data_IF_516986813216
#
_entry.id   IF_516986813216
#
_cell.length_a   1.000
_cell.length_b   1.000
_cell.length_c   1.000
_cell.angle_alpha   90.00
_cell.angle_beta   90.00
_cell.angle_gamma   90.00
#
_symmetry.space_group_name_H-M   'P 1'
#
loop_
_entity.id
_entity.type
_entity.pdbx_description
1 polymer ?
#
# COMPACT_ATOMS: atom_id res chain seq x y z
N UNK A 1 -35.73 11.41 -7.36
CA UNK A 1 -35.05 12.80 -7.08
C UNK A 1 -33.43 12.30 -7.49
N UNK A 2 -33.02 13.34 -8.57
CA UNK A 2 -31.75 13.25 -9.00
C UNK A 2 -30.46 13.98 -8.11
N UNK A 3 -29.91 13.12 -7.23
CA UNK A 3 -28.71 13.68 -6.67
C UNK A 3 -27.61 14.38 -7.82
N UNK A 4 -27.73 15.66 -8.54
CA UNK A 4 -26.43 16.41 -9.00
C UNK A 4 -25.38 15.70 -9.08
N UNK A 5 -24.89 14.95 -9.92
CA UNK A 5 -23.19 14.55 -9.93
C UNK A 5 -22.94 15.89 -9.04
N UNK A 6 -21.61 15.81 -8.08
CA UNK A 6 -20.78 16.72 -8.26
C UNK A 6 -19.19 16.16 -8.94
N UNK A 7 -19.57 17.36 -10.12
CA UNK A 7 -18.79 17.37 -11.00
C UNK A 7 -17.35 17.54 -10.31
N UNK A 8 -16.15 16.53 -10.47
CA UNK A 8 -14.99 16.81 -10.36
C UNK A 8 -14.35 18.22 -11.05
N UNK A 9 -14.52 18.78 -10.40
CA UNK A 9 -13.75 20.06 -10.56
C UNK A 9 -12.56 20.01 -11.80
N UNK A 10 -12.98 20.14 -12.83
CA UNK A 10 -11.68 19.64 -13.95
C UNK A 10 -9.96 20.38 -13.14
N UNK A 11 -9.41 19.32 -13.16
CA UNK A 11 -7.87 20.16 -12.24
C UNK A 11 -7.35 20.90 -13.94
N UNK A 12 -6.74 21.81 -13.18
CA UNK A 12 -5.85 23.10 -13.72
C UNK A 12 -4.58 22.41 -14.63
N UNK A 13 -4.26 21.41 -14.44
CA UNK A 13 -3.28 20.45 -15.17
C UNK A 13 -3.88 19.35 -15.55
N UNK A 14 -4.28 18.58 -17.16
CA UNK A 14 -4.54 17.21 -17.55
C UNK A 14 -3.20 16.03 -16.86
N UNK A 15 -3.87 15.30 -17.01
CA UNK A 15 -2.91 13.79 -16.60
C UNK A 15 -1.91 13.85 -17.90
N UNK A 16 -0.21 13.52 -17.51
CA UNK A 16 0.42 13.25 -18.38
C UNK A 16 0.71 11.35 -18.33
N UNK A 17 0.33 10.96 -19.34
CA UNK A 17 1.18 9.16 -19.18
C UNK A 17 0.61 8.39 -17.81
N UNK A 18 -0.59 9.01 -17.53
CA UNK A 18 -1.43 8.08 -16.20
C UNK A 18 -1.14 8.91 -15.03
N UNK A 19 -0.40 9.95 -14.72
CA UNK A 19 0.28 10.81 -13.72
C UNK A 19 -0.44 11.86 -13.70
N UNK A 20 -1.39 12.29 -12.34
CA UNK A 20 -1.77 12.94 -11.95
C UNK A 20 -1.06 14.28 -11.56
N UNK A 21 -1.25 15.75 -11.73
CA UNK A 21 -0.81 17.04 -11.39
C UNK A 21 -1.00 16.80 -10.16
N UNK A 22 -0.19 16.98 -9.27
CA UNK A 22 -0.26 17.21 -7.70
C UNK A 22 -0.68 18.75 -6.99
N UNK A 23 -1.59 18.44 -6.28
CA UNK A 23 -1.92 19.69 -5.35
C UNK A 23 -1.26 20.44 -4.03
N UNK A 24 -0.86 21.55 -3.79
CA UNK A 24 -0.77 22.09 -2.93
C UNK A 24 -1.22 23.29 -2.27
N UNK A 25 -1.70 23.49 -0.88
CA UNK A 25 -2.03 24.85 -0.51
C UNK A 25 -1.06 25.23 0.05
N UNK A 26 -0.22 26.65 -0.87
CA UNK A 26 0.41 27.78 0.13
C UNK A 26 0.23 28.52 1.48
N UNK A 27 1.05 28.49 2.29
CA UNK A 27 0.56 28.97 3.28
C UNK A 27 0.38 30.61 3.07
N UNK A 28 -0.16 31.44 4.16
CA UNK A 28 0.05 32.66 4.44
C UNK A 28 0.89 33.46 4.30
N UNK A 29 1.76 34.57 3.81
CA UNK A 29 2.91 34.87 4.31
C UNK A 29 2.59 35.74 5.41
N UNK A 30 1.38 36.24 5.72
CA UNK A 30 1.20 36.97 7.25
C UNK A 30 1.03 36.43 8.09
N UNK A 31 0.87 35.01 8.20
CA UNK A 31 0.65 34.07 9.01
C UNK A 31 1.77 33.13 9.74
N UNK A 32 2.70 33.85 10.71
CA UNK A 32 4.07 33.18 10.54
C UNK A 32 3.45 31.58 11.59
N UNK A 33 2.79 31.25 11.99
CA UNK A 33 1.72 29.50 12.39
C UNK A 33 2.10 29.19 11.18
N UNK A 34 1.79 29.22 9.80
CA UNK A 34 1.57 28.94 8.58
C UNK A 34 2.70 28.81 7.80
N UNK A 35 3.38 29.89 7.60
CA UNK A 35 4.69 30.02 7.02
C UNK A 35 6.06 30.08 7.66
N UNK A 36 6.23 28.49 8.30
CA UNK A 36 7.40 28.42 9.23
C UNK A 36 8.66 28.41 9.16
N UNK A 37 8.44 28.52 7.28
CA UNK A 37 10.35 28.39 6.68
C UNK A 37 10.61 30.09 6.46
N UNK A 38 9.37 30.66 6.81
CA UNK A 38 9.95 32.82 6.36
C UNK A 38 9.93 32.83 4.99
N UNK A 39 10.11 32.22 4.11
CA UNK A 39 9.87 32.15 2.59
C UNK A 39 8.74 33.77 1.97
N UNK A 40 9.18 33.89 1.49
CA UNK A 40 7.97 35.47 0.71
C UNK A 40 7.39 34.85 -0.97
N UNK A 41 8.10 34.23 -1.28
CA UNK A 41 8.04 33.91 -2.47
C UNK A 41 7.22 32.09 -2.94
N UNK A 42 6.39 31.71 -3.89
CA UNK A 42 6.18 30.19 -4.73
C UNK A 42 7.30 29.58 -4.47
N UNK A 43 8.12 29.69 -4.99
CA UNK A 43 9.32 29.51 -5.73
C UNK A 43 10.31 29.29 -4.37
N UNK A 44 10.62 30.37 -3.82
CA UNK A 44 11.30 29.91 -2.74
C UNK A 44 10.88 28.72 -1.47
N UNK A 45 9.42 28.95 -1.45
CA UNK A 45 8.69 27.50 -0.09
C UNK A 45 8.75 26.63 -0.90
N UNK A 46 8.15 25.91 -2.55
CA UNK A 46 8.46 25.37 -2.44
C UNK A 46 9.99 24.52 -2.68
N UNK A 47 10.76 25.20 -3.57
CA UNK A 47 12.05 25.07 -2.88
C UNK A 47 12.28 24.15 -1.42
N UNK A 48 12.56 25.13 -0.54
CA UNK A 48 12.84 25.27 0.75
C UNK A 48 11.77 23.73 1.14
N UNK A 49 10.60 23.84 0.87
CA UNK A 49 9.94 22.78 1.62
C UNK A 49 9.90 21.00 0.84
N UNK A 50 10.16 21.34 -0.23
CA UNK A 50 10.09 19.66 -1.21
C UNK A 50 11.72 19.32 -1.69
N UNK A 51 12.22 20.57 -2.07
CA UNK A 51 13.60 20.36 -2.95
C UNK A 51 14.81 21.15 -2.90
N UNK A 52 14.83 21.17 -1.38
CA UNK A 52 16.28 21.89 -0.97
C UNK A 52 17.53 22.09 -1.61
N UNK A 53 17.68 20.75 -2.75
CA UNK A 53 18.97 21.02 -3.39
C UNK A 53 18.94 20.93 -4.82
N UNK A 54 17.42 21.40 -5.45
CA UNK A 54 17.04 21.67 -6.64
C UNK A 54 15.96 22.82 -7.77
N UNK A 55 16.88 23.50 -6.98
CA UNK A 55 16.36 25.27 -7.07
C UNK A 55 15.96 25.32 -8.83
N UNK A 56 17.04 25.15 -9.46
CA UNK A 56 16.91 24.69 -11.22
C UNK A 56 16.03 24.07 -11.60
N UNK A 57 15.87 23.05 -11.12
CA UNK A 57 15.06 22.25 -11.76
C UNK A 57 13.59 22.40 -11.44
N UNK A 58 13.06 22.50 -10.06
CA UNK A 58 11.91 23.21 -10.03
C UNK A 58 11.84 24.73 -10.54
N UNK A 59 12.47 25.67 -10.81
CA UNK A 59 12.42 26.63 -11.54
C UNK A 59 11.79 26.86 -12.73
N UNK A 60 12.74 25.75 -13.62
CA UNK A 60 12.31 25.60 -14.75
C UNK A 60 10.58 24.98 -15.02
N UNK A 61 10.28 24.78 -14.08
CA UNK A 61 8.53 24.47 -14.23
C UNK A 61 7.48 26.13 -14.18
N UNK A 62 8.18 26.84 -13.61
CA UNK A 62 7.84 28.17 -13.41
C UNK A 62 7.65 29.08 -15.04
N UNK A 63 8.97 28.80 -15.73
CA UNK A 63 9.11 28.91 -16.86
C UNK A 63 8.59 27.85 -17.94
N UNK A 64 8.35 26.60 -18.05
CA UNK A 64 7.31 26.23 -18.92
C UNK A 64 5.70 26.19 -18.30
N UNK A 65 5.80 26.73 -17.50
CA UNK A 65 4.22 26.95 -17.40
C UNK A 65 3.35 25.92 -16.76
N UNK A 66 4.49 25.39 -15.70
CA UNK A 66 3.87 24.04 -15.24
C UNK A 66 3.18 23.79 -13.68
N UNK A 67 3.07 25.07 -13.12
CA UNK A 67 2.96 25.81 -11.74
C UNK A 67 1.65 26.39 -12.14
N UNK A 68 0.21 25.81 -11.68
CA UNK A 68 -0.70 26.74 -12.22
C UNK A 68 -2.17 26.86 -10.98
N UNK A 69 -2.38 27.62 -10.83
CA UNK A 69 -3.45 27.72 -9.87
C UNK A 69 -5.12 27.45 -9.74
N UNK A 70 -5.78 27.56 -9.12
CA UNK A 70 -7.45 26.83 -9.25
C UNK A 70 -8.08 27.36 -10.43
N UNK A 71 -7.97 28.31 -11.64
CA UNK A 71 -8.10 29.02 -12.39
C UNK A 71 -7.57 28.15 -13.92
N UNK A 72 -6.29 27.93 -13.28
CA UNK A 72 -5.44 26.99 -14.84
C UNK A 72 -4.17 28.50 -15.12
N UNK A 73 -4.25 29.30 -14.55
CA UNK A 73 -3.47 30.62 -14.64
C UNK A 73 -2.22 29.85 -14.39
N UNK A 74 -1.20 30.38 -15.33
CA UNK A 74 0.39 30.08 -14.58
C UNK A 74 0.41 31.11 -13.32
N UNK A 75 1.22 30.30 -12.12
CA UNK A 75 1.69 30.93 -11.42
C UNK A 75 3.12 31.51 -11.37
N UNK A 76 3.61 32.74 -11.21
CA UNK A 76 4.86 33.36 -11.54
C UNK A 76 5.52 33.52 -10.04
N UNK A 77 7.07 32.72 -9.95
CA UNK A 77 8.05 32.34 -9.21
C UNK A 77 8.48 32.60 -8.71
N UNK A 78 7.89 34.28 -8.53
CA UNK A 78 7.97 35.72 -7.50
C UNK A 78 6.48 35.89 -6.77
N UNK A 79 5.40 35.56 -6.95
CA UNK A 79 4.27 35.64 -6.88
C UNK A 79 4.47 35.42 -4.91
N UNK A 80 3.58 35.76 -4.41
CA UNK A 80 3.30 36.18 -2.87
C UNK A 80 2.54 35.00 -2.14
N UNK A 81 3.04 34.75 -1.13
CA UNK A 81 2.49 33.45 -0.55
C UNK A 81 0.99 33.75 -0.07
N UNK A 82 -0.09 33.70 -0.65
CA UNK A 82 -1.53 34.12 0.18
C UNK A 82 -2.14 32.77 0.11
N UNK A 83 -1.74 31.69 0.79
CA UNK A 83 -3.17 30.91 1.27
C UNK A 83 -3.35 30.21 -0.05
N UNK A 84 -3.02 30.52 -1.21
CA UNK A 84 -3.46 29.53 -2.27
C UNK A 84 -3.01 28.40 -2.96
N UNK A 85 -3.93 27.76 -3.61
CA UNK A 85 -4.03 25.83 -3.71
C UNK A 85 -3.00 26.38 -5.28
N UNK A 86 -2.44 25.69 -5.59
CA UNK A 86 -1.52 25.47 -6.96
C UNK A 86 -1.40 23.95 -7.43
N UNK A 87 -1.15 23.54 -8.50
CA UNK A 87 -0.96 22.42 -9.01
C UNK A 87 0.19 22.47 -9.99
N UNK A 88 1.15 21.10 -9.58
CA UNK A 88 2.17 20.73 -10.29
C UNK A 88 2.79 19.82 -10.73
N UNK A 89 3.20 19.02 -11.97
CA UNK A 89 3.88 17.85 -11.94
C UNK A 89 4.89 17.59 -10.94
N UNK A 90 5.02 15.89 -10.22
CA UNK A 90 6.34 15.44 -9.72
C UNK A 90 7.44 15.36 -10.35
N UNK A 91 8.51 15.56 -10.38
CA UNK A 91 9.72 15.29 -10.95
C UNK A 91 9.68 13.60 -11.06
N UNK A 92 9.76 13.68 -12.39
CA UNK A 92 9.86 11.84 -12.46
C UNK A 92 11.65 11.55 -12.18
N UNK A 93 12.14 11.17 -11.16
CA UNK A 93 13.19 10.56 -10.99
C UNK A 93 14.20 9.50 -12.12
N UNK A 94 14.95 8.56 -11.95
CA UNK A 94 15.36 7.69 -12.95
C UNK A 94 14.56 6.42 -12.00
N UNK A 95 13.05 6.07 -12.67
CA UNK A 95 13.04 5.06 -11.51
C UNK A 95 13.24 3.83 -12.13
N UNK A 96 14.00 2.82 -11.26
CA UNK A 96 13.91 1.43 -12.41
C UNK A 96 12.43 0.35 -12.76
N UNK A 97 12.36 0.06 -13.69
CA UNK A 97 11.14 -0.84 -14.43
C UNK A 97 11.40 -1.56 -13.53
N UNK A 98 10.00 -2.18 -12.75
CA UNK A 98 9.82 -3.96 -12.33
C UNK A 98 9.71 -4.63 -13.46
N UNK A 99 10.49 -5.93 -13.40
CA UNK A 99 10.97 -6.54 -14.73
C UNK A 99 9.35 -7.58 -14.68
N UNK A 100 8.54 -7.27 -13.71
CA UNK A 100 7.34 -8.63 -13.97
C UNK A 100 6.12 -8.24 -14.24
N UNK A 101 5.12 -8.86 -15.24
CA UNK A 101 4.03 -8.83 -15.99
C UNK A 101 3.00 -8.27 -14.88
N UNK A 102 1.96 -7.63 -15.19
CA UNK A 102 0.96 -7.34 -13.96
C UNK A 102 -0.58 -7.73 -14.96
N UNK A 103 -1.20 -9.03 -15.14
CA UNK A 103 -1.91 -9.90 -15.67
C UNK A 103 -3.65 -9.37 -14.90
N UNK A 104 -4.25 -8.66 -16.53
CA UNK A 104 -5.76 -9.03 -15.58
C UNK A 104 -6.17 -10.19 -14.98
N UNK A 105 -6.57 -10.05 -13.90
CA UNK A 105 -7.49 -11.59 -13.31
C UNK A 105 -8.91 -11.25 -13.22
N UNK A 106 -9.71 -9.80 -13.42
CA UNK A 106 -11.21 -10.33 -13.53
C UNK A 106 -11.54 -8.68 -14.00
N UNK A 107 -12.53 -8.75 -15.47
CA UNK A 107 -12.83 -7.11 -15.12
C UNK A 107 -14.14 -7.51 -15.88
N UNK A 108 -14.97 -6.33 -15.29
CA UNK A 108 -16.71 -6.02 -15.74
C UNK A 108 -16.44 -4.58 -16.63
N UNK A 109 -17.64 -4.11 -16.05
CA UNK A 109 -17.90 -2.72 -16.61
C UNK A 109 -17.14 -1.45 -15.89
N UNK A 110 -17.44 -2.00 -14.33
CA UNK A 110 -17.10 -1.13 -13.29
C UNK A 110 -16.33 -1.47 -12.81
N UNK A 111 -15.35 -2.37 -12.63
CA UNK A 111 -14.24 -2.77 -11.84
C UNK A 111 -13.19 -3.36 -13.06
N UNK A 112 -12.04 -3.63 -12.45
CA UNK A 112 -10.51 -4.31 -12.73
C UNK A 112 -9.98 -4.69 -11.82
N UNK A 113 -9.90 -6.33 -11.67
CA UNK A 113 -8.58 -6.82 -10.93
C UNK A 113 -7.05 -6.90 -11.76
N UNK A 114 -6.04 -6.71 -11.08
CA UNK A 114 -4.99 -7.38 -11.39
C UNK A 114 -4.16 -8.36 -10.49
N UNK A 115 -3.13 -9.01 -11.10
CA UNK A 115 -2.42 -9.83 -10.28
C UNK A 115 -0.56 -8.72 -10.35
N UNK A 116 -0.78 -7.64 -9.18
CA UNK A 116 0.56 -6.75 -8.94
C UNK A 116 1.58 -7.44 -8.18
N UNK A 117 2.68 -7.48 -9.12
CA UNK A 117 3.71 -8.10 -8.77
C UNK A 117 4.52 -7.27 -7.76
N UNK A 118 5.59 -8.14 -6.91
CA UNK A 118 6.37 -7.83 -5.68
C UNK A 118 7.03 -6.56 -6.19
N UNK A 119 7.89 -5.73 -5.46
CA UNK A 119 8.48 -4.09 -6.16
C UNK A 119 7.56 -3.65 -6.90
N UNK A 120 6.26 -3.39 -7.15
CA UNK A 120 5.71 -2.70 -7.86
C UNK A 120 4.24 -1.67 -6.82
N UNK A 121 4.87 -0.35 -6.59
CA UNK A 121 3.90 0.34 -5.58
C UNK A 121 2.73 0.67 -6.25
N UNK A 122 1.37 0.33 -5.53
CA UNK A 122 -0.13 0.42 -5.95
C UNK A 122 -0.42 1.39 -6.51
N UNK A 123 0.00 2.94 -5.84
CA UNK A 123 0.10 4.64 -6.47
C UNK A 123 1.31 5.01 -6.75
N UNK A 124 1.23 6.06 -6.78
CA UNK A 124 2.08 7.17 -6.75
C UNK A 124 2.52 7.68 -5.22
N UNK A 125 3.41 7.04 -4.51
CA UNK A 125 4.07 7.40 -3.46
C UNK A 125 5.92 7.68 -3.64
N UNK A 126 6.23 8.76 -2.87
CA UNK A 126 7.60 9.31 -2.26
C UNK A 126 8.32 8.95 -3.97
N UNK A 127 9.66 8.57 -3.94
CA UNK A 127 10.19 8.15 -5.59
C UNK A 127 9.54 7.40 -6.56
N UNK A 128 8.74 7.13 -6.37
CA UNK A 128 7.62 6.04 -7.40
C UNK A 128 6.80 6.99 -7.92
N UNK A 129 6.87 7.74 -9.02
CA UNK A 129 5.70 8.50 -9.78
C UNK A 129 5.01 7.58 -11.13
N UNK A 130 5.96 6.89 -12.14
CA UNK A 130 5.59 6.67 -13.47
C UNK A 130 5.68 4.65 -13.30
N UNK A 131 6.15 4.40 -12.53
CA UNK A 131 6.53 3.02 -12.14
C UNK A 131 5.29 2.51 -11.19
N UNK A 132 4.42 2.54 -11.33
CA UNK A 132 3.50 2.19 -10.30
C UNK A 132 2.35 1.21 -11.06
N UNK A 133 1.59 0.36 -10.19
CA UNK A 133 0.60 0.01 -11.06
C UNK A 133 -0.46 1.05 -11.57
N UNK A 134 -1.25 1.95 -10.93
CA UNK A 134 -2.04 2.45 -11.14
C UNK A 134 -1.74 3.62 -12.56
N UNK A 135 -0.33 4.15 -12.60
CA UNK A 135 -0.19 4.68 -13.97
C UNK A 135 0.44 4.02 -15.04
N UNK A 136 0.87 2.61 -14.51
CA UNK A 136 1.23 2.14 -16.06
C UNK A 136 -0.55 1.23 -16.82
N UNK A 137 -1.25 1.05 -15.05
CA UNK A 137 -2.89 0.86 -15.95
C UNK A 137 -3.43 2.28 -16.66
N UNK A 138 -3.42 3.19 -16.31
CA UNK A 138 -4.28 4.07 -17.22
C UNK A 138 -3.64 3.89 -17.89
N UNK A 139 -2.48 3.98 -18.24
CA UNK A 139 -1.83 3.97 -19.58
C UNK A 139 -2.35 3.04 -21.01
N UNK A 140 -1.97 1.87 -20.43
CA UNK A 140 -2.29 0.72 -21.05
C UNK A 140 -3.57 0.34 -20.99
N UNK A 141 -4.91 0.68 -20.59
CA UNK A 141 -6.14 0.73 -20.73
C UNK A 141 -6.57 1.83 -21.36
N UNK A 142 -5.46 2.75 -21.26
CA UNK A 142 -5.88 4.08 -21.97
C UNK A 142 -7.34 4.74 -21.41
N UNK A 143 -7.36 4.49 -19.78
CA UNK A 143 -8.15 5.02 -19.04
C UNK A 143 -8.34 5.99 -18.03
N UNK A 144 -8.14 7.27 -18.01
CA UNK A 144 -7.65 8.21 -16.70
C UNK A 144 -8.36 7.81 -15.83
N UNK A 145 -9.96 7.42 -15.86
CA UNK A 145 -10.34 7.41 -14.72
C UNK A 145 -9.91 6.38 -13.59
N UNK A 146 -9.28 5.62 -13.85
CA UNK A 146 -9.03 4.54 -13.46
C UNK A 146 -8.48 4.86 -11.72
N UNK A 147 -8.82 4.17 -10.96
CA UNK A 147 -8.55 4.52 -9.10
C UNK A 147 -8.35 2.83 -8.70
N UNK A 148 -7.48 3.00 -7.66
CA UNK A 148 -7.42 1.95 -6.97
C UNK A 148 -8.60 1.68 -5.81
N UNK A 149 -8.84 0.66 -5.58
CA UNK A 149 -10.06 0.92 -4.22
C UNK A 149 -9.69 0.24 -3.48
N UNK A 150 -8.74 -0.44 -3.22
CA UNK A 150 -7.71 -0.36 -2.03
C UNK A 150 -6.17 -0.60 -2.42
N UNK A 151 -5.07 -0.63 -1.74
CA UNK A 151 -3.64 -0.72 -1.97
C UNK A 151 -3.07 -2.00 -1.30
N UNK A 152 -2.11 -2.40 -1.88
CA UNK A 152 -0.90 -3.45 -1.31
C UNK A 152 0.40 -2.54 -1.34
N UNK A 153 0.79 -3.01 -0.43
CA UNK A 153 2.06 -2.43 -0.22
C UNK A 153 3.39 -2.97 -1.63
N UNK A 154 4.13 -2.35 -1.58
CA UNK A 154 4.94 -1.88 -2.57
C UNK A 154 5.69 -3.94 -2.25
N UNK A 155 6.30 -4.18 -1.58
CA UNK A 155 6.73 -5.40 -1.66
C UNK A 155 5.90 -6.68 -1.62
N UNK A 156 4.33 -6.39 -1.56
CA UNK A 156 3.47 -7.54 -1.55
C UNK A 156 2.82 -7.68 -2.86
N UNK A 157 2.66 -9.24 -3.37
CA UNK A 157 2.14 -9.45 -4.65
C UNK A 157 0.71 -9.71 -4.50
N UNK A 158 0.12 -9.41 -5.52
CA UNK A 158 -1.36 -10.20 -5.66
C UNK A 158 -2.32 -9.51 -5.95
N UNK A 159 -3.76 -9.79 -5.11
CA UNK A 159 -4.80 -9.63 -6.42
C UNK A 159 -5.39 -7.51 -5.37
N UNK A 160 -5.20 -6.34 -6.55
CA UNK A 160 -5.82 -5.55 -6.52
C UNK A 160 -6.65 -5.01 -7.24
N UNK A 161 -7.59 -4.30 -6.74
CA UNK A 161 -9.19 -4.18 -7.64
C UNK A 161 -9.30 -2.66 -7.47
N UNK A 162 -9.33 -1.98 -8.89
CA UNK A 162 -9.36 -0.80 -9.62
C UNK A 162 -10.59 -0.48 -9.97
N UNK A 163 -11.58 0.31 -9.85
CA UNK A 163 -12.66 1.25 -10.68
C UNK A 163 -12.19 1.73 -11.41
N UNK A 164 -12.87 1.14 -12.62
CA UNK A 164 -13.10 1.92 -14.25
C UNK A 164 -13.62 3.28 -14.48
N UNK A 165 -14.35 3.31 -13.83
CA UNK A 165 -15.59 4.38 -13.87
C UNK A 165 -16.01 4.90 -12.24
N UNK A 166 -16.04 6.52 -12.77
CA UNK A 166 -16.21 7.49 -11.40
C UNK A 166 -17.48 7.00 -10.37
N UNK A 167 -18.44 6.64 -11.19
CA UNK A 167 -19.52 5.99 -10.19
C UNK A 167 -19.63 4.58 -9.22
N UNK A 168 -18.23 3.94 -9.86
CA UNK A 168 -18.04 2.85 -9.48
C UNK A 168 -17.72 2.82 -8.01
N UNK A 169 -16.25 4.31 -7.60
CA UNK A 169 -15.96 4.37 -6.57
C UNK A 169 -16.28 4.47 -5.29
N UNK A 170 -17.36 5.34 -5.05
CA UNK A 170 -18.15 5.40 -4.03
C UNK A 170 -18.73 3.97 -3.24
N UNK A 171 -19.74 3.46 -4.11
CA UNK A 171 -20.55 1.67 -4.10
C UNK A 171 -18.67 1.01 -3.48
N UNK A 172 -17.94 0.74 -4.02
CA UNK A 172 -16.53 -0.39 -3.86
C UNK A 172 -16.16 0.27 -2.81
N UNK A 173 -15.46 1.54 -2.67
CA UNK A 173 -14.83 1.92 -1.56
C UNK A 173 -15.90 1.62 0.08
N UNK A 174 -17.35 2.15 -0.04
CA UNK A 174 -17.92 1.78 0.96
C UNK A 174 -17.89 0.18 1.16
N UNK A 175 -18.24 -0.29 0.29
CA UNK A 175 -18.12 -2.02 0.78
C UNK A 175 -16.84 -2.39 1.54
N UNK A 176 -15.30 -1.97 1.28
CA UNK A 176 -14.17 -1.92 1.86
C UNK A 176 -14.55 -1.62 3.18
N UNK A 177 -14.89 -0.32 3.33
CA UNK A 177 -14.91 0.20 4.38
C UNK A 177 -15.99 -0.22 5.77
N UNK A 178 -16.96 -1.02 4.96
CA UNK A 178 -17.81 -1.94 6.25
C UNK A 178 -17.41 -3.27 6.31
N UNK A 179 -16.14 -3.24 5.66
CA UNK A 179 -15.34 -4.63 5.96
C UNK A 179 -16.24 -5.93 5.06
N UNK A 180 -17.09 -5.79 4.35
CA UNK A 180 -17.65 -6.54 3.30
C UNK A 180 -16.78 -7.79 2.21
N UNK A 181 -15.37 -7.25 1.82
CA UNK A 181 -14.96 -8.33 1.27
C UNK A 181 -14.05 -9.39 2.46
N UNK A 182 -14.20 -10.52 1.70
CA UNK A 182 -13.18 -11.58 2.56
C UNK A 182 -11.86 -11.31 1.71
N UNK A 183 -10.88 -11.25 2.53
CA UNK A 183 -9.60 -11.11 1.80
C UNK A 183 -8.25 -12.42 2.17
N UNK A 184 -7.83 -12.88 1.53
CA UNK A 184 -6.83 -13.83 2.18
C UNK A 184 -5.73 -13.89 1.54
N UNK A 185 -4.44 -13.94 2.37
CA UNK A 185 -3.47 -13.75 1.89
C UNK A 185 -2.65 -15.40 2.39
N UNK A 186 -1.32 -15.76 1.59
CA UNK A 186 -0.41 -16.53 1.99
C UNK A 186 0.83 -16.25 2.14
N UNK A 187 1.36 -16.65 3.73
CA UNK A 187 3.10 -15.90 3.93
C UNK A 187 3.52 -17.16 4.13
N UNK A 188 5.40 -16.80 4.00
CA UNK A 188 6.15 -17.83 4.43
C UNK A 188 6.99 -17.43 5.73
N UNK A 189 6.90 -18.21 6.93
CA UNK A 189 7.83 -17.73 7.89
C UNK A 189 8.22 -18.97 8.48
N UNK A 190 9.18 -18.54 9.57
CA UNK A 190 9.52 -19.74 10.58
C UNK A 190 8.12 -20.45 11.30
N UNK A 191 8.36 -21.71 11.59
CA UNK A 191 6.83 -21.91 12.39
C UNK A 191 6.78 -21.43 13.81
N UNK A 192 5.64 -20.82 13.97
CA UNK A 192 5.10 -20.25 14.64
C UNK A 192 4.61 -21.69 16.04
N UNK A 193 4.69 -20.96 17.45
CA UNK A 193 4.43 -21.82 18.67
C UNK A 193 3.89 -20.94 19.42
N UNK A 194 3.10 -21.80 20.09
CA UNK A 194 1.88 -21.06 20.84
C UNK A 194 1.62 -21.60 21.82
N UNK A 195 2.81 -21.44 23.47
CA UNK A 195 2.40 -21.99 24.68
C UNK A 195 3.70 -23.25 24.74
N UNK A 196 4.63 -22.80 23.51
CA UNK A 196 5.61 -23.79 23.63
C UNK A 196 5.30 -25.17 22.68
N UNK A 197 4.03 -24.96 21.89
CA UNK A 197 3.75 -25.99 21.14
C UNK A 197 3.83 -25.13 19.82
N UNK A 198 4.57 -26.02 18.52
CA UNK A 198 4.19 -25.45 17.31
C UNK A 198 2.56 -25.53 17.04
N UNK A 199 1.99 -24.50 15.95
CA UNK A 199 1.38 -24.64 15.10
C UNK A 199 0.65 -26.22 14.36
N UNK A 200 -0.22 -26.61 14.59
CA UNK A 200 -0.15 -27.89 13.35
C UNK A 200 -0.83 -27.53 12.31
N UNK A 201 -0.42 -28.25 11.20
CA UNK A 201 -1.80 -27.96 10.02
C UNK A 201 -3.23 -27.82 9.97
N UNK A 202 -3.64 -26.51 9.96
CA UNK A 202 -5.50 -26.26 10.49
C UNK A 202 -5.13 -25.57 12.00
N UNK A 203 -4.45 -25.63 12.27
CA UNK A 203 -4.63 -24.53 13.60
C UNK A 203 -4.29 -23.21 12.84
N UNK A 204 -4.86 -21.95 14.31
CA UNK A 204 -4.69 -20.94 14.03
C UNK A 204 -4.55 -20.23 15.18
N UNK A 205 -4.02 -19.12 14.72
CA UNK A 205 -3.68 -17.64 15.70
C UNK A 205 -4.53 -16.91 15.69
N UNK A 206 -5.24 -15.76 16.30
CA UNK A 206 -5.90 -14.48 16.55
C UNK A 206 -4.74 -13.39 16.78
N UNK A 207 -4.70 -12.97 16.15
CA UNK A 207 -3.38 -11.50 16.65
C UNK A 207 -4.37 -10.59 16.61
N UNK A 208 -4.31 -9.62 17.71
CA UNK A 208 -5.19 -8.03 17.76
C UNK A 208 -3.80 -7.63 17.99
N UNK A 209 -3.81 -6.49 17.53
CA UNK A 209 -3.06 -5.05 17.92
C UNK A 209 -3.80 -3.52 17.87
N UNK A 210 -2.99 -2.71 18.37
CA UNK A 210 -3.33 -1.51 17.81
C UNK A 210 -1.82 -0.79 16.94
N UNK A 211 -2.68 -0.90 15.66
CA UNK A 211 -1.46 -0.34 14.78
C UNK A 211 -1.10 0.71 14.73
N UNK A 212 -0.76 1.93 14.69
CA UNK A 212 -0.57 3.11 14.10
C UNK A 212 0.53 4.13 13.67
N UNK A 213 0.13 4.80 12.17
CA UNK A 213 1.48 5.24 11.40
C UNK A 213 2.60 6.17 12.24
N UNK A 214 3.95 6.05 12.12
CA UNK A 214 5.14 6.77 12.57
C UNK A 214 5.25 7.44 11.66
N UNK A 215 5.43 9.01 11.88
CA UNK A 215 5.58 10.05 11.55
C UNK A 215 6.65 10.01 10.49
N UNK A 216 7.65 9.92 9.77
CA UNK A 216 8.99 9.51 9.03
C UNK A 216 9.83 8.12 9.50
N UNK A 217 8.47 7.51 9.56
CA UNK A 217 9.62 6.15 9.98
C UNK A 217 8.85 5.10 8.25
N UNK A 218 9.34 3.91 8.36
CA UNK A 218 9.41 3.26 7.61
C UNK A 218 8.63 2.08 8.02
N UNK A 219 8.70 1.92 9.40
CA UNK A 219 7.96 0.96 10.02
C UNK A 219 6.34 1.36 10.87
N UNK A 220 5.53 1.05 11.36
CA UNK A 220 3.74 1.52 11.84
C UNK A 220 4.75 1.07 13.54
N UNK A 221 4.11 1.74 14.00
CA UNK A 221 3.87 1.95 15.80
C UNK A 221 2.90 0.50 16.18
N UNK A 222 3.50 -0.52 16.36
CA UNK A 222 2.27 -1.78 17.40
C UNK A 222 2.34 -1.49 18.96
N UNK A 223 1.57 -1.84 19.45
CA UNK A 223 1.05 -1.68 20.91
C UNK A 223 0.03 -3.04 21.18
N UNK A 224 -0.84 -2.89 22.58
CA UNK A 224 -1.77 -3.50 22.46
C UNK A 224 -1.66 -5.29 22.23
N UNK A 225 -0.52 -5.81 22.05
CA UNK A 225 -0.69 -7.00 21.03
C UNK A 225 -1.57 -8.05 22.56
N UNK A 226 -2.29 -8.76 21.77
CA UNK A 226 -2.67 -9.50 22.10
C UNK A 226 -2.98 -11.23 20.90
N UNK A 227 -2.84 -12.12 21.58
CA UNK A 227 -2.59 -13.49 21.01
C UNK A 227 -3.74 -14.64 21.78
N UNK A 228 -4.49 -14.78 20.72
CA UNK A 228 -5.91 -15.33 20.96
C UNK A 228 -5.82 -17.10 20.25
N UNK A 229 -5.95 -18.22 20.81
CA UNK A 229 -5.77 -18.99 19.82
C UNK A 229 -6.66 -19.63 19.15
N UNK A 230 -6.87 -19.86 17.53
CA UNK A 230 -8.16 -20.01 17.25
C UNK A 230 -8.46 -19.02 16.39
N UNK A 231 -10.18 -18.81 16.25
CA UNK A 231 -11.01 -17.89 15.99
C UNK A 231 -11.27 -16.97 17.17
N UNK A 232 -11.55 -15.84 16.75
CA UNK A 232 -11.78 -14.43 17.42
C UNK A 232 -12.57 -13.83 17.18
N UNK A 233 -14.19 -13.14 18.08
CA UNK A 233 -15.24 -12.39 17.61
C UNK A 233 -14.05 -11.34 16.79
N UNK A 234 -14.82 -10.98 15.07
CA UNK A 234 -14.53 -9.68 14.96
C UNK A 234 -14.91 -8.33 15.63
N UNK A 235 -13.13 -7.64 15.23
CA UNK A 235 -13.12 -6.32 16.40
C UNK A 235 -14.52 -5.33 15.43
N UNK A 236 -15.07 -4.67 16.42
CA UNK A 236 -16.40 -3.97 15.96
C UNK A 236 -16.08 -2.88 14.85
N UNK A 237 -16.87 -2.29 14.23
CA UNK A 237 -16.73 -1.26 13.68
C UNK A 237 -16.99 0.18 13.96
N UNK A 238 -15.65 0.97 13.87
CA UNK A 238 -16.07 1.97 14.59
C UNK A 238 -16.95 3.23 13.81
N UNK A 239 -18.07 3.59 14.48
CA UNK A 239 -18.96 4.25 13.91
C UNK A 239 -18.69 5.81 13.20
N UNK A 240 -19.31 6.51 12.02
CA UNK A 240 -18.43 7.62 11.81
C UNK A 240 -19.04 8.55 12.93
N UNK A 241 -19.84 8.72 13.89
CA UNK A 241 -19.39 9.58 15.05
C UNK A 241 -18.45 9.37 15.62
N UNK A 242 -18.04 8.38 16.67
CA UNK A 242 -16.97 7.70 17.31
C UNK A 242 -15.85 8.14 16.66
N UNK A 243 -15.62 8.29 15.18
CA UNK A 243 -14.66 8.80 14.43
C UNK A 243 -14.62 10.21 14.25
N UNK A 244 -15.33 11.24 14.84
CA UNK A 244 -15.77 12.66 14.66
C UNK A 244 -15.28 12.74 15.90
N UNK A 245 -16.25 12.10 16.82
CA UNK A 245 -15.76 12.89 17.87
C UNK A 245 -14.06 12.52 18.94
N UNK A 246 -14.15 11.49 18.10
CA UNK A 246 -12.46 11.32 18.39
C UNK A 246 -11.13 12.23 17.94
N UNK A 247 -11.80 12.78 16.77
CA UNK A 247 -11.11 14.07 16.19
C UNK A 247 -11.15 15.17 16.43
N UNK A 248 -12.31 15.35 17.08
CA UNK A 248 -12.90 16.55 17.80
C UNK A 248 -12.02 16.58 19.59
N UNK A 249 -11.92 15.85 20.23
CA UNK A 249 -11.59 15.50 21.31
C UNK A 249 -9.73 15.43 21.48
N UNK A 250 -9.14 15.36 20.53
CA UNK A 250 -7.94 15.16 20.58
C UNK A 250 -7.19 13.67 21.13
N UNK A 251 -8.46 13.01 22.06
CA UNK A 251 -8.20 11.75 22.94
C UNK A 251 -7.45 10.87 21.21
N UNK A 252 -6.19 10.47 21.86
CA UNK A 252 -5.57 9.11 21.63
C UNK A 252 -6.38 8.28 21.80
N UNK A 253 -6.11 7.22 20.53
CA UNK A 253 -7.05 5.74 20.46
C UNK A 253 -6.67 5.15 21.71
N UNK A 254 -7.49 4.72 22.54
CA UNK A 254 -7.52 3.75 23.10
C UNK A 254 -8.34 2.30 22.88
N UNK A 255 -7.61 1.46 22.95
CA UNK A 255 -7.73 -0.10 22.23
C UNK A 255 -7.35 -0.64 20.96
N UNK A 256 -7.34 -1.80 20.58
CA UNK A 256 -7.00 -2.93 19.50
C UNK A 256 -7.77 -1.99 18.22
N UNK A 257 -7.29 -1.89 16.99
CA UNK A 257 -7.38 -1.15 15.61
C UNK A 257 -7.22 -2.44 14.42
N UNK A 258 -6.76 -3.29 14.70
CA UNK A 258 -6.10 -4.21 13.75
C UNK A 258 -6.35 -5.73 14.50
N UNK A 259 -6.83 -6.68 13.15
CA UNK A 259 -7.38 -8.03 13.80
C UNK A 259 -6.82 -9.01 12.70
N UNK A 260 -6.14 -9.97 13.00
CA UNK A 260 -5.45 -10.98 11.73
C UNK A 260 -5.60 -12.16 12.10
N UNK A 261 -6.11 -13.22 11.46
CA UNK A 261 -6.10 -14.50 11.96
C UNK A 261 -4.86 -15.32 10.81
N UNK A 262 -4.21 -15.83 11.94
CA UNK A 262 -3.15 -16.84 11.11
C UNK A 262 -3.23 -18.49 11.11
N UNK A 263 -3.30 -19.21 10.45
CA UNK A 263 -3.76 -20.62 9.99
C UNK A 263 -2.72 -21.17 9.32
N UNK A 264 -2.19 -22.20 10.02
CA UNK A 264 -1.00 -23.18 9.56
C UNK A 264 -1.61 -23.82 8.33
N UNK A 265 -0.68 -23.52 7.37
CA UNK A 265 -1.51 -24.49 5.99
C UNK A 265 -0.51 -25.80 6.11
N UNK A 266 0.66 -25.73 5.84
CA UNK A 266 2.11 -26.84 6.07
C UNK A 266 2.91 -26.60 6.69
N UNK A 267 3.98 -27.19 7.02
CA UNK A 267 5.44 -27.29 7.15
C UNK A 267 6.24 -28.06 6.58
N UNK A 268 7.16 -27.08 6.13
CA UNK A 268 8.53 -28.08 4.81
C UNK A 268 9.63 -27.74 5.49
N UNK A 269 10.93 -28.47 4.62
CA UNK A 269 12.18 -27.86 4.32
C UNK A 269 12.12 -27.48 3.48
N UNK A 270 13.06 -26.17 3.58
CA UNK A 270 13.43 -25.73 2.33
C UNK A 270 14.59 -26.09 1.31
N UNK A 271 13.29 -26.46 0.23
CA UNK A 271 14.09 -27.46 -0.55
C UNK A 271 16.24 -26.54 -1.07
N UNK A 272 16.79 -27.42 -1.48
CA UNK A 272 18.52 -26.75 -2.05
C UNK A 272 17.74 -26.30 -3.19
N UNK A 273 18.48 -24.85 -3.74
CA UNK A 273 18.40 -24.34 -4.78
C UNK A 273 17.27 -23.55 -5.03
N UNK A 274 16.24 -23.32 -3.92
CA UNK A 274 15.13 -22.06 -4.27
C UNK A 274 15.55 -20.58 -3.25
N UNK A 275 16.97 -20.44 -3.05
CA UNK A 275 17.75 -19.65 -2.37
C UNK A 275 17.90 -19.00 -3.69
N UNK A 276 18.45 -17.70 -3.68
CA UNK A 276 19.56 -17.10 -4.61
C UNK A 276 20.90 -17.81 -4.25
N UNK A 277 21.78 -17.59 -4.83
CA UNK A 277 23.36 -18.30 -4.68
C UNK A 277 23.50 -17.06 -3.93
N UNK A 278 24.13 -17.76 -2.36
CA UNK A 278 24.99 -16.46 -1.49
C UNK A 278 25.80 -15.51 -1.84
N UNK A 279 26.43 -16.02 -3.15
CA UNK A 279 27.31 -14.78 -3.53
C UNK A 279 26.69 -13.91 -4.54
N UNK A 280 25.48 -13.70 -4.76
CA UNK A 280 24.98 -12.51 -5.56
C UNK A 280 23.87 -12.11 -5.24
N UNK A 281 23.18 -13.13 -3.65
CA UNK A 281 22.52 -12.00 -2.52
C UNK A 281 22.78 -11.11 -1.91
N UNK A 282 21.94 -10.19 -1.29
CA UNK A 282 22.19 -8.89 -0.58
C UNK A 282 22.96 -9.60 0.68
N UNK A 283 24.15 -9.25 1.13
CA UNK A 283 24.57 -9.87 2.52
C UNK A 283 23.76 -9.32 3.59
N UNK A 284 23.08 -7.72 3.32
CA UNK A 284 21.88 -7.78 4.60
C UNK A 284 20.75 -8.75 4.58
N UNK A 285 20.32 -9.08 3.60
CA UNK A 285 19.14 -10.17 3.65
C UNK A 285 19.81 -11.27 4.21
N UNK A 286 18.51 -11.52 5.81
CA UNK A 286 19.24 -12.48 6.34
C UNK A 286 18.71 -14.26 5.08
N UNK A 287 19.40 -15.02 4.80
CA UNK A 287 18.53 -15.81 4.01
C UNK A 287 18.54 -17.35 5.16
N UNK A 288 17.50 -18.14 5.24
CA UNK A 288 17.93 -19.00 5.37
C UNK A 288 18.04 -20.32 4.65
N UNK A 289 18.93 -20.79 5.97
CA UNK A 289 19.92 -22.01 5.61
C UNK A 289 18.77 -23.24 5.04
N UNK A 290 19.38 -23.72 3.70
CA UNK A 290 19.17 -24.90 3.22
C UNK A 290 18.77 -25.85 4.35
N UNK A 291 17.41 -27.09 4.25
CA UNK A 291 17.40 -27.81 5.45
C UNK A 291 16.15 -26.88 6.67
N UNK A 292 16.34 -25.88 6.73
CA UNK A 292 15.54 -25.24 7.67
C UNK A 292 13.86 -25.09 7.39
N UNK A 293 13.17 -25.60 8.38
CA UNK A 293 11.80 -25.65 8.72
C UNK A 293 11.38 -24.61 8.75
N UNK A 294 10.18 -24.33 7.53
CA UNK A 294 9.77 -22.70 7.08
C UNK A 294 8.18 -24.01 7.05
N UNK A 295 7.06 -22.57 7.26
CA UNK A 295 5.71 -22.99 7.37
C UNK A 295 5.10 -22.08 6.49
N UNK A 296 4.06 -22.27 5.83
CA UNK A 296 3.31 -22.00 5.14
C UNK A 296 2.03 -21.64 5.15
N UNK A 297 1.89 -20.15 5.68
CA UNK A 297 0.77 -19.56 6.31
C UNK A 297 -0.75 -19.07 5.42
N UNK A 298 -1.81 -19.46 5.74
CA UNK A 298 -2.92 -18.35 5.28
C UNK A 298 -3.17 -17.52 6.43
N UNK A 299 -3.54 -16.29 6.10
CA UNK A 299 -3.37 -14.90 6.77
C UNK A 299 -5.20 -14.24 6.41
N UNK A 300 -5.79 -13.87 6.90
CA UNK A 300 -7.09 -13.36 6.75
C UNK A 300 -7.36 -11.83 7.84
N UNK A 301 -7.14 -11.17 7.49
CA UNK A 301 -6.70 -9.93 8.15
C UNK A 301 -8.75 -9.85 8.02
N UNK A 302 -9.21 -9.21 9.12
CA UNK A 302 -10.43 -8.90 9.73
C UNK A 302 -10.09 -7.31 8.75
N UNK A 303 -9.16 -6.56 9.54
CA UNK A 303 -8.91 -4.73 9.27
C UNK A 303 -7.50 -4.66 7.92
N UNK A 304 -7.70 -3.36 8.07
CA UNK A 304 -6.54 -2.95 6.80
C UNK A 304 -5.53 -2.08 6.85
N UNK A 305 -4.99 -2.52 7.94
CA UNK A 305 -3.95 -1.31 8.17
C UNK A 305 -2.83 -1.49 7.87
N UNK A 306 -1.79 -0.60 7.58
CA UNK A 306 -0.42 -0.42 7.16
C UNK A 306 0.36 -1.19 7.40
N UNK A 307 0.58 -2.00 6.78
CA UNK A 307 1.72 -3.28 7.29
C UNK A 307 0.80 -4.25 7.88
N UNK A 308 -0.30 -4.50 8.26
CA UNK A 308 -0.64 -4.97 9.19
C UNK A 308 -0.02 -6.49 9.49
N UNK A 309 -0.52 -7.48 8.36
CA UNK A 309 0.04 -8.99 8.13
C UNK A 309 1.84 -9.72 8.90
N UNK A 310 2.69 -8.15 8.25
CA UNK A 310 3.80 -8.08 8.37
C UNK A 310 4.34 -7.90 10.11
N UNK A 311 3.16 -6.78 10.70
CA UNK A 311 4.34 -6.44 12.00
C UNK A 311 3.08 -7.51 12.79
N UNK A 312 1.95 -8.17 12.52
CA UNK A 312 1.52 -9.04 13.32
C UNK A 312 2.14 -10.50 13.28
N UNK A 313 2.78 -10.92 11.96
CA UNK A 313 3.60 -12.29 12.17
C UNK A 313 5.04 -11.92 12.91
N UNK A 314 5.51 -10.64 12.31
CA UNK A 314 6.84 -10.64 13.49
C UNK A 314 6.71 -10.04 14.77
N UNK A 315 5.24 -10.02 15.62
CA UNK A 315 4.75 -9.92 16.59
C UNK A 315 5.14 -11.26 17.68
N UNK A 316 4.79 -12.41 16.46
CA UNK A 316 4.81 -13.51 16.92
C UNK A 316 6.07 -14.30 16.90
N UNK A 317 7.38 -14.00 16.82
CA UNK A 317 8.52 -14.08 16.91
C UNK A 317 9.12 -14.92 15.39
N UNK A 318 8.02 -15.33 14.28
CA UNK A 318 8.06 -15.83 13.29
C UNK A 318 7.95 -14.38 11.62
N UNK A 319 8.51 -13.48 11.83
CA UNK A 319 8.32 -12.44 11.07
C UNK A 319 8.99 -13.35 9.17
N UNK A 320 7.93 -12.75 8.47
CA UNK A 320 8.03 -13.20 7.24
C UNK A 320 8.81 -12.91 6.33
N UNK A 321 9.59 -13.82 5.96
CA UNK A 321 10.39 -14.44 5.10
C UNK A 321 10.59 -13.22 3.37
N UNK A 322 12.23 -12.33 3.59
CA UNK A 322 11.90 -11.47 2.60
C UNK A 322 11.17 -10.19 3.17
N UNK A 323 11.23 -10.36 4.36
CA UNK A 323 10.54 -8.55 5.49
C UNK A 323 11.78 -7.77 5.14
N UNK A 324 12.22 -6.21 4.80
CA UNK A 324 13.35 -5.37 5.20
C UNK A 324 13.12 -4.76 5.67
N UNK A 325 11.80 -4.04 6.75
CA UNK A 325 11.06 -3.64 7.33
C UNK A 325 11.17 -4.08 8.76
N UNK A 326 10.64 -5.46 9.00
CA UNK A 326 10.15 -6.14 10.25
C UNK A 326 10.73 -7.32 10.33
N UNK A 327 11.68 -7.74 11.40
CA UNK A 327 11.53 -6.95 12.94
C UNK A 327 11.59 -5.79 13.07
N UNK A 328 12.75 -6.03 11.92
CA UNK A 328 13.97 -4.23 12.02
C UNK A 328 14.49 -3.60 10.56
N UNK A 329 14.64 -2.75 10.34
CA UNK A 329 14.77 -2.05 9.21
C UNK A 329 16.03 -2.28 9.02
N UNK A 330 16.55 -3.64 7.95
CA UNK A 330 17.35 -3.39 6.98
C UNK A 330 18.31 -2.65 5.82
N UNK A 331 19.51 -2.27 6.17
CA UNK A 331 20.25 -1.48 5.42
C UNK A 331 20.29 -1.60 3.86
N UNK A 332 19.31 -2.47 2.93
CA UNK A 332 19.14 -2.17 1.64
C UNK A 332 18.81 -1.47 0.98
N UNK A 333 19.41 -1.39 0.08
CA UNK A 333 19.61 -0.09 -0.90
C UNK A 333 18.40 -0.51 -2.24
N UNK A 334 18.66 -1.70 -2.70
CA UNK A 334 17.97 -2.07 -3.84
C UNK A 334 17.34 -3.30 -3.30
N UNK A 335 15.91 -3.44 -4.64
CA UNK A 335 15.03 -5.14 -4.00
C UNK A 335 16.07 -6.33 -4.51
N UNK A 336 15.59 -7.22 -3.86
CA UNK A 336 16.40 -8.73 -4.07
C UNK A 336 15.72 -9.41 -4.37
N UNK A 337 15.08 -9.26 -6.37
CA UNK A 337 14.28 -9.85 -7.13
C UNK A 337 14.06 -11.54 -6.34
N UNK A 338 15.30 -11.99 -6.78
CA UNK A 338 15.39 -13.90 -6.13
C UNK A 338 15.05 -13.73 -4.68
N UNK A 339 14.43 -12.71 -4.10
CA UNK A 339 14.07 -12.78 -2.47
C UNK A 339 13.14 -12.16 -2.34
N UNK A 340 12.28 -12.06 -3.37
CA UNK A 340 10.99 -10.93 -2.53
C UNK A 340 10.52 -11.31 -1.07
N UNK A 341 9.25 -10.49 -0.94
CA UNK A 341 8.79 -10.52 0.73
C UNK A 341 7.64 -11.45 0.20
N UNK A 342 7.93 -12.79 0.96
CA UNK A 342 7.45 -13.95 1.02
C UNK A 342 5.86 -13.53 1.64
N UNK A 343 5.07 -12.71 1.01
CA UNK A 343 3.47 -12.15 1.22
C UNK A 343 2.84 -12.20 0.03
N UNK A 344 1.60 -12.81 -0.19
CA UNK A 344 1.02 -12.91 -1.29
C UNK A 344 -0.74 -12.45 -1.11
N UNK A 345 -1.44 -11.38 -1.65
CA UNK A 345 -2.96 -11.54 -1.63
C UNK A 345 -3.21 -12.47 -2.76
N UNK A 346 -3.40 -13.55 -2.16
CA UNK A 346 -4.20 -14.95 -2.54
C UNK A 346 -5.12 -14.43 -2.77
N UNK A 347 -6.19 -13.82 -2.42
CA UNK A 347 -7.62 -14.05 -3.25
C UNK A 347 -8.64 -12.72 -2.20
N UNK A 348 -9.52 -12.19 -3.30
CA UNK A 348 -9.97 -10.72 -2.98
C UNK A 348 -11.77 -11.70 -3.52
N UNK A 349 -12.35 -12.00 -2.58
CA UNK A 349 -13.78 -12.24 -2.77
C UNK A 349 -15.13 -11.02 -2.16
N UNK A 350 -16.23 -11.07 -2.90
CA UNK A 350 -16.80 -9.42 -2.63
C UNK A 350 -18.44 -9.45 -3.24
N UNK A 351 -19.52 -9.51 -2.78
CA UNK A 351 -20.61 -9.04 -2.90
C UNK A 351 -20.25 -7.81 -4.19
N UNK A 352 -20.47 -8.04 -5.16
CA UNK A 352 -20.05 -6.70 -6.86
C UNK A 352 -21.41 -5.83 -6.07
N UNK A 353 -21.37 -4.66 -5.44
CA UNK A 353 -21.94 -3.24 -5.22
C UNK A 353 -23.49 -2.57 -5.60
N UNK A 354 -22.92 -3.25 -7.40
CA UNK A 354 -23.56 -2.82 -8.59
C UNK A 354 -24.52 -3.83 -8.65
N UNK A 355 -24.21 -5.54 -9.20
CA UNK A 355 -24.89 -6.05 -9.84
C UNK A 355 -25.35 -7.09 -8.35
N UNK A 356 -24.63 -6.79 -7.29
CA UNK A 356 -25.32 -8.14 -6.02
C UNK A 356 -24.69 -9.32 -6.68
N UNK A 357 -23.87 -9.45 -7.44
CA UNK A 357 -23.39 -11.17 -7.95
C UNK A 357 -22.27 -11.27 -7.05
N UNK A 358 -21.90 -12.58 -6.50
CA UNK A 358 -20.66 -12.72 -5.40
C UNK A 358 -19.41 -12.76 -6.83
N UNK A 359 -18.39 -12.13 -6.32
CA UNK A 359 -17.17 -12.45 -7.21
C UNK A 359 -15.96 -12.87 -6.56
N UNK A 360 -15.28 -13.60 -7.07
CA UNK A 360 -13.93 -14.49 -6.42
C UNK A 360 -13.05 -14.09 -7.52
N UNK A 361 -11.86 -13.42 -6.91
CA UNK A 361 -10.52 -13.37 -8.16
C UNK A 361 -9.76 -14.06 -7.45
N UNK A 362 -8.70 -14.46 -7.95
CA UNK A 362 -7.66 -15.63 -7.16
C UNK A 362 -6.24 -14.58 -7.62
N UNK A 363 -5.30 -14.76 -7.22
CA UNK A 363 -3.99 -14.56 -7.80
C UNK A 363 -3.47 -15.92 -8.55
N UNK A 364 -2.63 -15.73 -9.82
CA UNK A 364 -2.22 -16.82 -10.45
C UNK A 364 -0.88 -16.78 -10.07
N UNK A 365 0.28 -16.07 -8.85
CA UNK A 365 1.18 -15.67 -8.24
C UNK A 365 1.43 -17.09 -7.61
N UNK A 366 2.91 -17.99 -7.13
CA UNK A 366 3.18 -18.18 -6.39
C UNK A 366 4.08 -17.14 -5.32
N UNK A 367 4.71 -18.01 -3.65
CA UNK A 367 5.33 -17.48 -3.24
C UNK A 367 6.48 -18.37 -3.75
N UNK A 368 8.18 -17.47 -3.65
CA UNK A 368 8.89 -18.40 -4.20
C UNK A 368 9.47 -19.21 -3.93
N UNK A 369 9.13 -19.14 -2.11
CA UNK A 369 10.17 -20.22 -1.34
C UNK A 369 8.69 -21.54 -1.04
N UNK A 370 7.63 -21.26 -2.21
CA UNK A 370 6.60 -22.38 -1.62
C UNK A 370 6.74 -23.42 -1.95
N UNK A 371 6.73 -24.77 -1.42
CA UNK A 371 7.23 -26.31 -2.17
C UNK A 371 6.02 -25.87 -3.60
N UNK A 372 6.84 -26.88 -4.48
CA UNK A 372 5.72 -26.98 -5.86
C UNK A 372 4.51 -27.81 -5.45
N UNK A 373 3.70 -27.91 -5.99
CA UNK A 373 2.37 -28.73 -6.05
C UNK A 373 2.98 -29.99 -5.64
N UNK A 374 2.38 -30.60 -4.68
CA UNK A 374 2.88 -32.17 -4.28
C UNK A 374 2.04 -32.74 -5.67
N UNK A 375 2.78 -33.47 -5.87
CA UNK A 375 2.58 -34.47 -7.39
C UNK A 375 3.33 -34.08 -8.34
N UNK A 376 4.19 -34.15 -8.76
CA UNK A 376 5.22 -34.49 -10.02
C UNK A 376 6.20 -35.11 -9.63
N UNK A 377 6.26 -36.39 -10.27
CA UNK A 377 8.13 -37.53 -10.04
C UNK A 377 8.75 -36.35 -10.98
#
# INVERSE_FOLDING_TARGET
>A
MRRVNRHLTPQPLPQRKGIDAVSFTLPDANDPTDNVLGTSTVLDYLVARFYPHQYELFASRFERKEVRDAQGNPVAPTAPLTGQKIWYYRELGQEKPVPFDMPVLYEDEWVLAIDKPHFLPTTPNGSFVAHTALTQLRVRENNPALIPIHRLDRATAGVVLFAKVPEARAPFQTMFQRREPTKTYEAIAAPLSTGGTELAPGESLTVRSRIENAHGSLQVAQTDIEFLAGDAPALPLETKAQLRERRRSGAGFSGQNAQSRITCLETFELAPGLLPDASTANPALPLPAPGRRLTRYLLEPHTGKTHQLRVHLAATGAPILGDVVYPEVLPIAEDEPALPLQLLARSLSFPHPVTGQAVLVKSQRQLTLAPGPSGAP
#
